data_IF_184426120828
#
_entry.id   IF_184426120828
#
_cell.length_a   1.000
_cell.length_b   1.000
_cell.length_c   1.000
_cell.angle_alpha   90.00
_cell.angle_beta   90.00
_cell.angle_gamma   90.00
#
_symmetry.space_group_name_H-M   'P 1'
#
loop_
_entity.id
_entity.type
_entity.pdbx_description
1 polymer ?
#
# COMPACT_ATOMS: atom_id res chain seq x y z
N UNK A 1 10.16 -11.26 -87.18
CA UNK A 1 10.14 -11.92 -86.71
C UNK A 1 10.35 -11.70 -85.11
N UNK A 2 9.12 -11.43 -84.87
CA UNK A 2 8.85 -10.38 -83.47
C UNK A 2 7.86 -10.72 -83.22
N UNK A 3 7.65 -11.75 -81.78
CA UNK A 3 6.50 -12.67 -81.56
C UNK A 3 6.28 -11.73 -80.09
N UNK A 4 4.95 -10.96 -80.07
CA UNK A 4 3.95 -10.17 -79.34
C UNK A 4 3.06 -11.15 -78.56
N UNK A 5 3.55 -11.01 -76.86
CA UNK A 5 2.79 -11.78 -75.99
C UNK A 5 1.51 -11.31 -75.69
N UNK A 6 0.41 -12.03 -75.48
CA UNK A 6 -0.62 -11.51 -74.80
C UNK A 6 -0.87 -12.61 -73.45
N UNK A 7 -0.85 -11.48 -72.81
CA UNK A 7 -0.72 -11.65 -70.83
C UNK A 7 -2.39 -11.75 -71.04
N UNK A 8 -2.87 -12.91 -70.73
CA UNK A 8 -4.29 -12.68 -69.56
C UNK A 8 -4.04 -12.97 -68.67
N UNK A 9 -5.49 -12.39 -67.83
CA UNK A 9 -5.60 -11.74 -66.30
C UNK A 9 -6.33 -13.29 -66.25
N UNK A 10 -6.32 -13.62 -65.16
CA UNK A 10 -6.93 -14.64 -64.56
C UNK A 10 -7.53 -13.47 -63.43
N UNK A 11 -9.12 -14.17 -62.71
CA UNK A 11 -9.48 -13.30 -61.93
C UNK A 11 -10.17 -14.60 -60.89
N UNK A 12 -9.41 -14.70 -59.99
CA UNK A 12 -9.72 -15.54 -58.58
C UNK A 12 -10.61 -14.81 -57.60
N UNK A 13 -11.83 -15.47 -57.81
CA UNK A 13 -12.70 -15.15 -56.68
C UNK A 13 -12.63 -16.30 -55.36
N UNK A 14 -12.57 -14.85 -53.97
CA UNK A 14 -11.83 -15.74 -53.09
C UNK A 14 -13.35 -15.72 -51.82
N UNK A 15 -14.01 -17.37 -51.72
CA UNK A 15 -15.08 -17.35 -51.15
C UNK A 15 -14.56 -17.10 -49.68
N UNK A 16 -14.96 -16.34 -48.70
CA UNK A 16 -15.26 -16.76 -47.39
C UNK A 16 -15.98 -17.06 -46.84
N UNK A 17 -15.15 -18.37 -45.64
CA UNK A 17 -16.31 -19.38 -44.86
C UNK A 17 -16.33 -18.52 -43.68
N UNK A 18 -17.11 -18.08 -43.12
CA UNK A 18 -17.28 -17.96 -41.89
C UNK A 18 -17.64 -18.58 -41.02
N UNK A 19 -16.62 -19.17 -40.02
CA UNK A 19 -17.10 -19.79 -39.13
C UNK A 19 -17.66 -19.17 -37.92
N UNK A 20 -18.29 -19.60 -37.11
CA UNK A 20 -18.76 -19.38 -35.93
C UNK A 20 -18.07 -18.66 -35.28
N UNK A 21 -17.78 -17.72 -34.59
CA UNK A 21 -17.08 -17.39 -33.10
C UNK A 21 -17.42 -17.48 -32.22
N UNK A 22 -17.00 -18.56 -31.54
CA UNK A 22 -17.60 -18.98 -30.48
C UNK A 22 -16.25 -17.86 -29.16
N UNK A 23 -17.68 -16.96 -28.57
CA UNK A 23 -17.52 -15.84 -27.69
C UNK A 23 -16.90 -16.88 -26.49
N UNK A 24 -15.53 -17.09 -26.26
CA UNK A 24 -14.32 -17.35 -25.05
C UNK A 24 -15.04 -16.00 -24.44
N UNK A 25 -16.10 -15.94 -23.74
CA UNK A 25 -16.12 -15.16 -22.22
C UNK A 25 -14.48 -15.37 -21.84
N UNK A 26 -14.13 -13.75 -22.33
CA UNK A 26 -13.06 -13.27 -21.46
C UNK A 26 -13.05 -13.12 -19.89
N UNK A 27 -12.60 -14.77 -19.29
CA UNK A 27 -12.66 -13.99 -17.74
C UNK A 27 -12.21 -13.14 -17.31
N UNK A 28 -13.29 -12.56 -16.69
CA UNK A 28 -12.93 -11.24 -16.07
C UNK A 28 -11.94 -11.21 -14.92
N UNK A 29 -10.42 -10.57 -15.61
CA UNK A 29 -9.45 -10.46 -14.72
C UNK A 29 -10.31 -10.17 -12.63
N UNK A 30 -9.15 -10.58 -12.20
CA UNK A 30 -9.60 -10.51 -10.44
C UNK A 30 -9.70 -9.00 -10.53
N UNK A 31 -10.47 -8.16 -9.84
CA UNK A 31 -10.84 -6.99 -9.66
C UNK A 31 -10.04 -6.95 -8.27
N UNK A 32 -8.66 -6.18 -8.08
CA UNK A 32 -8.46 -5.64 -6.72
C UNK A 32 -8.77 -4.57 -6.36
N UNK A 33 -8.54 -4.59 -5.03
CA UNK A 33 -9.01 -3.12 -4.37
C UNK A 33 -8.51 -2.95 -2.94
N UNK A 34 -7.65 -1.83 -3.28
CA UNK A 34 -6.98 -1.24 -1.75
C UNK A 34 -7.64 -1.32 -0.76
N UNK A 35 -7.04 -2.06 0.28
CA UNK A 35 -8.07 -2.30 1.39
C UNK A 35 -7.03 -2.00 3.14
N UNK A 36 -5.80 -1.79 2.82
CA UNK A 36 -4.86 -1.32 3.98
C UNK A 36 -3.59 -0.07 3.10
N UNK A 37 -3.52 0.93 3.10
CA UNK A 37 -1.71 1.59 2.66
C UNK A 37 -1.25 2.19 4.23
N UNK A 38 -0.19 2.30 3.94
CA UNK A 38 0.86 3.37 4.71
C UNK A 38 1.60 4.08 3.36
N UNK A 39 2.25 5.39 3.95
CA UNK A 39 3.06 6.29 3.15
C UNK A 39 4.37 5.93 3.42
N UNK A 40 5.55 5.25 2.40
CA UNK A 40 6.58 4.83 2.70
C UNK A 40 6.99 6.22 2.97
N UNK A 41 8.20 6.44 3.75
CA UNK A 41 8.89 7.52 4.43
C UNK A 41 10.37 6.52 4.09
N UNK A 42 11.37 7.79 3.99
CA UNK A 42 12.67 7.59 4.84
C UNK A 42 12.76 7.33 6.57
N UNK A 43 13.40 6.72 7.20
CA UNK A 43 12.99 6.57 8.64
C UNK A 43 14.47 7.24 9.48
N UNK A 44 14.15 8.11 9.95
CA UNK A 44 14.47 8.99 10.90
C UNK A 44 15.42 8.09 11.61
N UNK A 45 16.46 8.39 12.44
CA UNK A 45 17.56 7.74 13.16
C UNK A 45 16.81 7.31 14.53
N UNK A 46 15.42 8.24 14.95
CA UNK A 46 14.66 7.87 15.91
C UNK A 46 13.63 6.76 16.17
N UNK A 47 13.76 6.59 14.68
CA UNK A 47 12.29 5.38 14.49
C UNK A 47 13.01 4.42 13.61
N UNK A 48 14.08 4.13 13.41
CA UNK A 48 14.71 2.93 13.70
C UNK A 48 14.81 2.01 14.17
N UNK A 49 14.78 0.29 13.40
CA UNK A 49 14.79 -0.65 14.58
C UNK A 49 15.54 -0.36 16.04
N UNK A 50 15.34 -1.11 16.65
CA UNK A 50 16.06 -0.94 18.45
C UNK A 50 17.03 -1.57 17.90
N UNK A 51 18.58 -0.55 18.80
CA UNK A 51 19.64 -1.00 18.54
C UNK A 51 20.11 -2.28 18.38
N UNK A 52 19.87 -3.60 18.69
CA UNK A 52 19.88 -5.16 18.43
C UNK A 52 19.94 -4.88 17.14
N UNK A 53 19.01 -4.31 16.18
CA UNK A 53 18.82 -4.85 14.98
C UNK A 53 20.01 -3.76 14.16
N UNK A 54 20.20 -3.17 14.21
CA UNK A 54 20.88 -1.75 13.84
C UNK A 54 21.82 -1.76 13.29
N UNK A 55 23.21 -2.03 12.68
CA UNK A 55 24.60 -1.72 12.80
C UNK A 55 25.11 -0.79 11.76
N UNK A 56 26.40 -0.76 11.98
CA UNK A 56 26.64 0.11 10.88
C UNK A 56 26.45 -0.58 8.99
N UNK A 57 25.79 0.16 8.57
CA UNK A 57 25.42 -0.11 7.46
C UNK A 57 24.33 -1.35 6.84
N UNK A 58 24.32 -1.93 7.99
CA UNK A 58 23.39 -2.92 8.05
C UNK A 58 22.02 -3.42 9.37
N UNK A 59 21.05 -3.09 8.41
CA UNK A 59 19.42 -3.10 9.16
C UNK A 59 19.05 -4.70 9.44
N UNK A 60 18.10 -5.09 10.73
CA UNK A 60 17.35 -6.30 10.75
C UNK A 60 18.20 -7.59 10.19
N UNK A 61 19.42 -7.26 9.70
CA UNK A 61 20.10 -8.60 9.97
C UNK A 61 19.73 -9.88 10.53
N UNK A 62 19.17 -11.22 9.62
CA UNK A 62 18.43 -12.11 10.72
C UNK A 62 17.94 -11.98 11.17
N UNK A 63 16.57 -11.39 10.90
CA UNK A 63 15.22 -10.92 11.81
C UNK A 63 14.36 -11.49 11.15
N UNK A 64 13.18 -11.92 12.17
CA UNK A 64 11.80 -11.81 11.76
C UNK A 64 11.08 -10.76 11.96
N UNK A 65 10.20 -10.31 10.89
CA UNK A 65 9.44 -8.71 11.38
C UNK A 65 8.20 -9.17 11.40
N UNK A 66 7.01 -9.30 12.69
CA UNK A 66 5.90 -9.70 12.76
C UNK A 66 5.20 -8.66 12.51
N UNK A 67 4.07 -7.85 11.81
CA UNK A 67 3.23 -6.89 11.67
C UNK A 67 2.12 -6.92 11.75
N UNK A 68 1.13 -6.12 12.26
CA UNK A 68 -0.55 -5.68 11.96
C UNK A 68 -0.82 -5.04 11.06
N UNK A 69 -2.01 -4.72 10.75
CA UNK A 69 -2.48 -4.27 9.95
C UNK A 69 -3.94 -4.38 9.69
N UNK A 70 -4.75 -2.95 9.68
CA UNK A 70 -6.45 -3.55 9.86
C UNK A 70 -6.71 -3.30 8.48
N UNK A 71 -7.79 -4.40 7.80
CA UNK A 71 -7.86 -4.02 6.55
C UNK A 71 -9.35 -3.32 6.66
N UNK A 72 -9.54 -2.50 5.29
CA UNK A 72 -10.64 -1.76 5.34
C UNK A 72 -11.79 -2.69 4.46
N UNK A 73 -12.06 -2.98 3.48
CA UNK A 73 -12.73 -3.99 2.64
C UNK A 73 -11.95 -5.33 2.78
N UNK A 74 -13.27 -6.64 3.33
CA UNK A 74 -12.38 -8.11 3.12
C UNK A 74 -12.24 -8.39 1.76
N UNK A 75 -12.27 -10.11 1.16
CA UNK A 75 -11.96 -10.55 0.13
C UNK A 75 -11.44 -11.61 0.57
N UNK A 76 -11.79 -12.59 -0.55
CA UNK A 76 -11.29 -14.71 -0.35
C UNK A 76 -9.84 -14.58 -0.15
N UNK A 77 -9.22 -13.78 -1.39
CA UNK A 77 -7.92 -13.39 -1.50
C UNK A 77 -7.04 -12.25 -1.02
N UNK A 78 -5.99 -12.26 -1.10
CA UNK A 78 -5.19 -11.00 -0.97
C UNK A 78 -4.01 -10.86 -1.42
N UNK A 79 -3.23 -9.60 -1.62
CA UNK A 79 -1.94 -9.39 -1.82
C UNK A 79 -0.96 -8.47 -1.21
N UNK A 80 -0.10 -8.63 -0.93
CA UNK A 80 0.71 -7.46 -0.29
C UNK A 80 1.80 -6.76 -1.16
N UNK A 81 1.97 -5.24 -0.84
CA UNK A 81 2.68 -4.75 -1.37
C UNK A 81 3.79 -3.99 -0.32
N UNK A 82 5.06 -4.40 -0.77
CA UNK A 82 6.55 -4.41 -0.12
C UNK A 82 7.13 -2.89 -0.99
N UNK A 83 7.59 -2.10 -0.33
CA UNK A 83 8.46 -0.86 -1.25
C UNK A 83 10.09 -0.57 -0.58
N UNK A 84 10.66 -0.77 -1.44
CA UNK A 84 12.01 -0.36 -1.34
C UNK A 84 12.78 1.56 -1.58
N UNK A 85 11.39 2.10 -1.14
CA UNK A 85 11.17 3.81 -2.03
C UNK A 85 12.91 4.40 -1.59
N UNK A 86 13.14 4.09 -0.44
CA UNK A 86 13.86 5.17 0.34
C UNK A 86 15.37 4.88 0.81
N UNK A 87 15.37 3.26 0.37
CA UNK A 87 16.60 2.45 1.47
C UNK A 87 18.12 2.81 0.06
N UNK A 88 19.14 3.04 0.50
CA UNK A 88 20.36 2.84 -0.05
C UNK A 88 20.81 1.33 -1.04
N UNK A 89 20.36 -0.27 -0.61
CA UNK A 89 20.52 -1.10 -0.89
C UNK A 89 19.13 -1.99 -1.53
N UNK A 90 18.67 -2.95 -2.10
CA UNK A 90 18.17 -3.65 -2.69
C UNK A 90 17.72 -4.31 -1.33
N UNK A 91 16.55 -4.74 -1.29
CA UNK A 91 15.24 -5.89 -0.12
C UNK A 91 15.53 -6.70 -0.92
N UNK A 92 16.02 -7.70 -0.07
CA UNK A 92 16.12 -9.36 0.26
C UNK A 92 14.97 -9.63 1.30
N UNK A 93 13.54 -9.79 0.84
CA UNK A 93 12.51 -10.90 1.62
C UNK A 93 12.42 -12.07 1.18
N UNK A 94 13.28 -12.85 1.97
CA UNK A 94 13.96 -14.09 2.56
C UNK A 94 12.53 -15.02 2.54
N UNK A 95 11.88 -14.85 3.29
CA UNK A 95 10.54 -15.54 3.52
C UNK A 95 9.60 -14.73 4.29
N UNK A 96 8.05 -15.21 3.72
CA UNK A 96 6.50 -14.20 3.98
C UNK A 96 5.56 -15.14 4.35
N UNK A 97 5.30 -14.61 5.47
CA UNK A 97 3.62 -15.36 5.64
C UNK A 97 2.69 -14.24 6.05
N UNK A 98 1.09 -14.91 5.85
CA UNK A 98 0.28 -13.95 6.63
C UNK A 98 -0.62 -14.96 7.13
N UNK A 99 -1.20 -14.12 8.18
CA UNK A 99 -1.89 -15.15 8.76
C UNK A 99 -3.17 -14.27 9.65
N UNK A 100 -4.19 -14.93 10.54
CA UNK A 100 -5.10 -13.94 10.89
C UNK A 100 -4.51 -14.34 12.59
N UNK A 101 -4.41 -12.42 13.31
CA UNK A 101 -3.97 -12.27 14.40
C UNK A 101 -4.66 -13.35 15.79
N UNK A 102 -4.15 -13.76 16.71
CA UNK A 102 -5.37 -14.53 17.84
C UNK A 102 -5.89 -13.18 18.59
N UNK A 103 -7.16 -13.53 18.41
CA UNK A 103 -8.64 -12.60 18.92
C UNK A 103 -8.84 -11.54 18.12
N UNK A 104 -8.59 -11.37 16.73
CA UNK A 104 -8.27 -10.23 16.33
C UNK A 104 -7.61 -9.19 16.99
N UNK A 105 -6.80 -8.77 17.18
CA UNK A 105 -6.05 -8.14 18.14
C UNK A 105 -4.91 -7.07 17.25
N UNK A 106 -4.84 -6.02 16.93
CA UNK A 106 -3.80 -5.26 16.75
C UNK A 106 -2.84 -5.40 17.43
N UNK A 107 -1.76 -5.69 16.77
CA UNK A 107 -0.23 -5.83 17.17
C UNK A 107 -0.19 -6.94 18.09
N UNK A 108 -1.18 -7.74 18.06
CA UNK A 108 -0.72 -9.14 18.62
C UNK A 108 0.04 -10.06 18.11
N UNK A 109 1.32 -10.27 18.98
CA UNK A 109 3.08 -11.60 18.87
C UNK A 109 2.26 -12.75 18.21
N UNK A 110 1.15 -13.35 18.57
CA UNK A 110 0.55 -14.42 18.30
C UNK A 110 -0.62 -14.59 17.13
N UNK A 111 -0.54 -15.45 16.62
CA UNK A 111 -1.31 -15.84 14.94
C UNK A 111 -2.11 -17.04 15.36
N UNK A 112 -3.69 -16.79 15.02
CA UNK A 112 -4.53 -17.94 14.83
C UNK A 112 -3.92 -19.74 14.34
N UNK A 113 -3.99 -20.62 15.28
CA UNK A 113 -3.44 -21.78 14.83
C UNK A 113 -3.78 -22.21 13.44
N UNK A 114 -2.88 -22.78 12.27
CA UNK A 114 -3.19 -23.51 11.51
C UNK A 114 -3.72 -21.74 10.09
N UNK A 115 -3.77 -20.16 10.46
CA UNK A 115 -4.10 -20.07 9.64
C UNK A 115 -3.11 -18.98 9.00
N UNK A 116 -1.49 -19.54 9.24
CA UNK A 116 -0.52 -19.04 8.63
C UNK A 116 -0.50 -19.09 6.85
N UNK A 117 -0.76 -18.43 6.18
CA UNK A 117 -0.08 -18.76 4.31
C UNK A 117 1.07 -18.17 4.21
N UNK A 118 1.40 -19.16 3.63
CA UNK A 118 3.21 -18.36 2.67
C UNK A 118 2.55 -17.17 1.74
N UNK A 119 3.48 -16.70 1.65
CA UNK A 119 3.55 -15.35 0.60
C UNK A 119 4.57 -15.78 -0.81
N UNK A 120 4.20 -15.40 -2.16
CA UNK A 120 5.34 -15.89 -2.67
C UNK A 120 5.01 -14.99 -3.81
N UNK A 121 6.38 -14.44 -4.57
CA UNK A 121 6.51 -13.99 -6.11
C UNK A 121 6.80 -14.58 -6.76
N UNK A 122 5.86 -14.89 -8.31
CA UNK A 122 6.15 -15.27 -9.08
C UNK A 122 6.00 -16.83 -8.95
N UNK A 123 5.30 -17.59 -7.84
CA UNK A 123 5.89 -18.77 -7.35
C UNK A 123 7.28 -19.09 -6.96
N UNK A 124 8.09 -18.30 -6.06
CA UNK A 124 8.75 -18.05 -5.45
C UNK A 124 8.61 -17.64 -3.57
N UNK A 125 9.03 -18.84 -2.84
CA UNK A 125 9.07 -18.01 -1.75
C UNK A 125 9.73 -16.58 -1.08
N UNK A 126 10.53 -16.31 -1.72
CA UNK A 126 11.15 -15.05 -1.50
C UNK A 126 11.58 -13.99 -2.83
N UNK A 127 11.73 -12.85 -2.64
CA UNK A 127 11.67 -11.70 -3.44
C UNK A 127 12.95 -10.71 -3.06
N UNK A 128 13.51 -10.41 -4.23
CA UNK A 128 14.25 -9.32 -4.06
C UNK A 128 13.73 -7.71 -4.52
N UNK A 129 13.29 -6.68 -3.55
CA UNK A 129 12.78 -5.63 -4.41
C UNK A 129 14.11 -4.91 -4.81
N UNK A 130 14.45 -4.29 -5.91
CA UNK A 130 15.54 -2.61 -6.31
C UNK A 130 15.06 -1.84 -5.57
N UNK A 131 16.12 -0.74 -5.13
CA UNK A 131 16.44 0.10 -4.77
C UNK A 131 15.05 1.66 -5.66
N UNK A 132 14.28 2.25 -4.87
CA UNK A 132 13.16 2.86 -5.62
C UNK A 132 12.08 2.29 -6.01
N UNK A 133 12.31 1.05 -5.85
CA UNK A 133 11.09 0.22 -6.42
C UNK A 133 10.22 -0.49 -5.12
N UNK A 134 9.12 -1.01 -5.78
CA UNK A 134 8.33 -1.60 -5.12
C UNK A 134 7.72 -3.09 -5.82
N UNK A 135 7.14 -4.16 -4.47
CA UNK A 135 6.95 -5.31 -5.90
C UNK A 135 5.27 -5.89 -4.75
N UNK A 136 4.69 -6.68 -5.98
CA UNK A 136 3.42 -7.07 -5.28
C UNK A 136 3.51 -8.58 -4.97
N UNK A 137 3.14 -9.08 -4.11
CA UNK A 137 2.53 -10.58 -3.91
C UNK A 137 2.25 -11.30 -5.26
N UNK A 138 2.35 -12.57 -5.44
CA UNK A 138 1.40 -13.31 -5.64
C UNK A 138 -0.35 -13.14 -4.59
N UNK A 139 -1.49 -13.82 -5.35
CA UNK A 139 -2.22 -13.60 -4.53
C UNK A 139 -2.22 -15.00 -3.73
N UNK A 140 -2.61 -14.68 -2.28
CA UNK A 140 -2.66 -15.33 -1.08
C UNK A 140 -4.20 -16.23 -0.48
N UNK A 141 -4.45 -17.46 -0.84
CA UNK A 141 -6.10 -17.92 -0.41
C UNK A 141 -5.81 -17.84 0.95
N UNK A 142 -6.92 -16.57 1.65
CA UNK A 142 -6.98 -16.51 3.39
C UNK A 142 -8.05 -15.67 3.18
N UNK A 143 -9.32 -15.80 3.44
CA UNK A 143 -10.47 -14.96 3.56
C UNK A 143 -10.36 -14.16 4.82
N UNK A 144 -10.59 -13.09 4.33
CA UNK A 144 -10.54 -12.30 5.31
C UNK A 144 -11.81 -10.68 5.66
N UNK A 145 -12.64 -10.90 6.69
CA UNK A 145 -13.96 -10.32 7.02
C UNK A 145 -13.46 -8.53 6.63
N UNK A 146 -14.11 -7.78 6.30
CA UNK A 146 -13.78 -6.30 6.02
C UNK A 146 -13.89 -5.93 7.95
N UNK A 147 -13.05 -5.06 7.86
CA UNK A 147 -12.65 -4.55 9.41
C UNK A 147 -11.63 -5.31 9.89
N UNK A 148 -11.08 -6.64 9.43
CA UNK A 148 -10.07 -7.91 10.68
C UNK A 148 -8.99 -6.88 10.13
N UNK A 149 -8.14 -7.25 11.30
CA UNK A 149 -6.96 -7.43 11.28
C UNK A 149 -5.89 -8.26 10.58
N UNK A 150 -4.66 -7.92 10.44
CA UNK A 150 -4.39 -8.65 9.64
C UNK A 150 -2.88 -9.17 9.68
N UNK A 151 -1.88 -10.03 10.47
CA UNK A 151 -0.54 -10.32 10.56
C UNK A 151 -0.01 -10.65 9.35
N UNK A 152 0.99 -9.93 9.16
CA UNK A 152 2.04 -9.79 7.89
C UNK A 152 3.56 -9.69 8.44
N UNK A 153 3.79 -11.39 8.57
CA UNK A 153 4.88 -11.86 8.87
C UNK A 153 6.44 -11.92 8.07
N UNK A 154 7.46 -11.37 7.92
CA UNK A 154 8.73 -11.06 6.81
C UNK A 154 10.19 -11.55 7.56
N UNK A 155 10.71 -12.45 6.98
CA UNK A 155 11.98 -12.75 7.33
C UNK A 155 13.07 -11.93 6.23
N UNK A 156 14.66 -11.70 7.13
CA UNK A 156 15.33 -11.16 6.48
C UNK A 156 16.36 -11.14 6.82
N UNK A 157 17.01 -12.50 6.16
CA UNK A 157 18.21 -13.41 6.65
C UNK A 157 19.22 -12.17 6.44
N UNK A 158 19.54 -11.86 5.43
CA UNK A 158 20.84 -10.77 4.61
C UNK A 158 20.95 -9.71 5.76
N UNK A 159 19.22 -9.38 5.99
CA UNK A 159 19.20 -8.22 6.24
C UNK A 159 18.82 -7.21 4.67
N UNK A 160 18.94 -5.74 5.63
CA UNK A 160 19.32 -4.99 4.56
C UNK A 160 20.70 -3.95 4.97
N UNK A 161 21.52 -4.23 3.94
CA UNK A 161 23.11 -3.56 3.81
C UNK A 161 23.13 -1.65 3.27
N UNK A 162 22.66 -1.63 4.13
CA UNK A 162 22.35 0.02 4.56
C UNK A 162 21.63 0.08 5.56
N UNK A 163 22.48 1.67 6.22
CA UNK A 163 21.74 2.10 7.41
C UNK A 163 20.36 3.18 6.78
N UNK A 164 20.11 3.54 5.64
CA UNK A 164 19.09 3.74 5.24
C UNK A 164 17.84 3.11 4.44
N UNK A 165 16.62 3.05 4.91
CA UNK A 165 15.60 2.19 5.06
C UNK A 165 14.59 2.33 4.50
N UNK A 166 13.44 2.01 4.37
CA UNK A 166 12.03 2.62 3.65
C UNK A 166 10.72 2.02 5.12
N UNK A 167 10.40 3.13 6.43
CA UNK A 167 9.12 2.39 6.73
C UNK A 167 8.44 3.30 6.72
N UNK A 168 7.25 3.27 7.68
CA UNK A 168 6.07 3.63 8.36
C UNK A 168 6.21 4.35 9.61
N UNK A 169 6.88 5.36 10.66
CA UNK A 169 7.02 5.19 11.97
C UNK A 169 5.52 5.37 12.32
N UNK A 170 4.64 6.06 11.48
CA UNK A 170 3.04 6.20 11.75
C UNK A 170 2.58 4.73 12.09
N UNK A 171 3.03 4.22 12.50
CA UNK A 171 2.03 2.48 12.47
C UNK A 171 1.31 2.55 14.04
N UNK A 172 1.44 3.25 14.81
CA UNK A 172 0.53 2.65 16.32
C UNK A 172 0.16 1.46 16.45
N UNK A 173 0.63 0.42 16.29
CA UNK A 173 0.57 -0.83 16.10
C UNK A 173 1.90 -1.70 16.66
N UNK A 174 1.81 -2.03 17.56
CA UNK A 174 3.32 -2.73 18.16
C UNK A 174 3.17 -3.98 16.64
N UNK A 175 4.67 -4.24 16.52
CA UNK A 175 5.38 -4.88 15.52
C UNK A 175 6.46 -6.04 16.29
N UNK A 176 7.07 -7.04 16.15
CA UNK A 176 7.56 -7.77 16.99
C UNK A 176 9.06 -8.16 15.90
N UNK A 177 9.76 -8.42 16.73
CA UNK A 177 11.18 -8.18 16.07
C UNK A 177 12.02 -9.62 17.15
N UNK A 178 11.62 -10.54 16.67
CA UNK A 178 12.60 -11.48 16.88
C UNK A 178 13.60 -12.13 16.21
N UNK A 179 14.82 -12.73 16.89
CA UNK A 179 16.36 -13.22 16.04
C UNK A 179 15.49 -14.44 14.86
N UNK A 180 16.30 -14.80 13.78
CA UNK A 180 16.43 -15.74 13.36
C UNK A 180 14.85 -15.87 12.22
N UNK A 181 14.37 -17.25 11.55
CA UNK A 181 13.49 -17.28 10.45
C UNK A 181 12.31 -17.77 11.85
N UNK A 182 11.43 -16.62 12.32
CA UNK A 182 10.27 -17.40 12.73
C UNK A 182 9.13 -17.44 11.97
N UNK A 183 8.73 -17.33 10.24
CA UNK A 183 7.61 -17.35 9.82
C UNK A 183 6.68 -17.62 10.07
N UNK A 184 7.07 -19.38 9.94
CA UNK A 184 5.97 -20.45 10.49
C UNK A 184 5.47 -20.41 12.10
N UNK A 185 6.52 -19.52 12.89
CA UNK A 185 5.98 -20.14 14.12
C UNK A 185 5.01 -19.03 15.06
N UNK A 186 3.88 -19.97 15.55
CA UNK A 186 2.02 -19.03 15.30
C UNK A 186 2.12 -18.19 17.07
N UNK A 187 3.10 -18.31 17.38
CA UNK A 187 3.59 -17.32 19.05
C UNK A 187 5.08 -17.21 18.66
N UNK A 188 5.12 -15.55 18.88
CA UNK A 188 6.51 -14.82 19.07
C UNK A 188 6.61 -14.43 20.86
N UNK A 189 6.85 -15.35 21.65
CA UNK A 189 7.29 -14.84 23.10
C UNK A 189 8.39 -14.37 23.13
N UNK A 190 8.34 -13.41 24.07
CA UNK A 190 10.22 -12.41 24.22
C UNK A 190 10.83 -11.67 22.59
N UNK A 191 9.74 -11.93 21.89
CA UNK A 191 9.86 -10.91 20.59
C UNK A 191 10.42 -9.70 20.92
N UNK A 192 10.83 -8.75 20.68
CA UNK A 192 11.08 -7.41 21.14
C UNK A 192 10.23 -6.48 20.42
N UNK A 193 9.22 -5.74 20.85
CA UNK A 193 8.48 -4.72 20.47
C UNK A 193 8.84 -3.26 19.90
N UNK A 194 8.44 -2.74 18.67
CA UNK A 194 8.34 -1.69 18.20
C UNK A 194 7.49 -0.99 17.65
N UNK A 195 6.91 0.25 17.83
CA UNK A 195 5.71 0.65 17.40
C UNK A 195 5.92 1.42 15.67
N UNK A 196 6.30 0.56 14.86
CA UNK A 196 6.61 1.13 13.59
C UNK A 196 6.31 -0.11 12.74
N UNK A 197 6.19 0.49 11.23
CA UNK A 197 5.94 -0.70 10.55
C UNK A 197 7.26 -0.41 9.24
N UNK A 198 8.13 -1.59 8.56
CA UNK A 198 9.13 -1.80 7.95
C UNK A 198 8.71 -2.26 6.53
N UNK A 199 9.14 -1.75 5.49
CA UNK A 199 8.71 -2.09 3.86
C UNK A 199 8.03 -2.45 3.80
N UNK A 200 6.47 -2.65 4.23
CA UNK A 200 4.70 -3.31 3.81
C UNK A 200 4.33 -1.71 3.90
N UNK A 201 3.64 -1.60 2.56
CA UNK A 201 3.48 -0.10 2.39
C UNK A 201 1.92 -0.46 1.35
N UNK A 202 0.98 -1.53 1.03
CA UNK A 202 0.32 -1.48 1.18
C UNK A 202 -0.59 -2.81 0.58
N UNK A 203 -1.81 -3.40 1.26
CA UNK A 203 -2.70 -4.44 0.83
C UNK A 203 -3.78 -4.47 -0.38
N UNK A 204 -3.66 -5.09 -0.96
CA UNK A 204 -5.01 -5.06 -1.52
C UNK A 204 -5.88 -6.92 -1.78
N UNK A 205 -6.94 -6.35 -2.01
CA UNK A 205 -7.81 -7.57 -2.05
C UNK A 205 -8.82 -7.88 -3.15
N UNK A 206 -8.74 -9.15 -3.48
CA UNK A 206 -10.03 -9.44 -4.50
C UNK A 206 -11.06 -9.63 -4.00
N UNK A 207 -11.73 -8.28 -4.64
CA UNK A 207 -12.84 -7.68 -3.85
C UNK A 207 -14.35 -7.43 -4.82
N UNK A 208 -15.33 -7.63 -4.21
CA UNK A 208 -17.01 -8.05 -4.63
C UNK A 208 -16.68 -6.44 -5.27
N UNK A 209 -17.49 -6.86 -6.96
CA UNK A 209 -18.20 -5.75 -7.75
C UNK A 209 -18.40 -4.77 -7.06
N UNK A 210 -18.23 -3.62 -7.67
CA UNK A 210 -18.28 -2.39 -7.30
C UNK A 210 -17.59 -1.56 -5.84
N UNK A 211 -16.72 -2.22 -5.13
CA UNK A 211 -16.02 -2.27 -4.72
C UNK A 211 -15.06 -0.71 -5.22
N UNK A 212 -14.51 0.44 -4.40
CA UNK A 212 -13.92 1.50 -4.18
C UNK A 212 -13.21 1.84 -3.06
N UNK A 213 -12.32 2.88 -3.35
CA UNK A 213 -11.28 3.37 -2.26
C UNK A 213 -11.71 4.68 -2.27
N UNK A 214 -11.18 5.47 -1.10
CA UNK A 214 -11.33 6.49 -0.78
C UNK A 214 -9.80 6.71 -0.05
N UNK A 215 -8.58 7.58 -0.80
CA UNK A 215 -7.76 7.65 -0.28
C UNK A 215 -7.27 8.64 0.56
N UNK A 216 -6.85 8.84 2.03
CA UNK A 216 -6.89 9.87 2.54
C UNK A 216 -5.48 10.18 2.86
N UNK A 217 -5.43 11.60 2.01
CA UNK A 217 -3.56 12.29 2.39
C UNK A 217 -3.22 13.56 3.14
N UNK A 218 -2.61 13.08 4.01
CA UNK A 218 -2.37 13.88 4.83
C UNK A 218 -1.06 14.11 5.85
N UNK A 219 -1.12 14.78 6.86
CA UNK A 219 -0.23 14.89 7.95
C UNK A 219 -0.24 13.84 9.24
N UNK A 220 0.26 14.76 10.14
CA UNK A 220 0.53 13.52 11.59
C UNK A 220 -0.90 13.81 12.19
N UNK A 221 -1.74 14.24 11.89
CA UNK A 221 -3.24 14.17 12.37
C UNK A 221 -3.94 12.84 11.33
N UNK A 222 -4.01 12.65 10.29
CA UNK A 222 -4.48 11.95 9.73
C UNK A 222 -3.49 10.51 9.37
N UNK A 223 -1.91 10.94 9.51
CA UNK A 223 -1.22 9.22 10.33
C UNK A 223 -1.96 8.70 12.14
N UNK A 224 -2.35 9.48 12.00
CA UNK A 224 -2.74 8.75 13.85
C UNK A 224 -1.98 9.55 15.03
N UNK A 225 -1.78 10.49 15.25
CA UNK A 225 -0.88 10.95 15.76
C UNK A 225 -2.24 11.30 17.87
N UNK A 226 -1.63 10.92 18.17
CA UNK A 226 -3.00 11.09 19.55
C UNK A 226 -4.29 10.16 19.74
N UNK A 227 -3.52 9.01 18.98
CA UNK A 227 -4.65 7.59 18.92
C UNK A 227 -3.98 6.66 19.81
N UNK A 228 -4.69 5.78 20.52
CA UNK A 228 -4.15 4.66 20.85
C UNK A 228 -3.32 3.41 20.51
N UNK A 229 -2.01 3.04 20.91
CA UNK A 229 -1.43 2.21 20.28
C UNK A 229 -2.13 0.92 20.24
N UNK A 230 -2.18 -0.06 19.05
CA UNK A 230 -3.32 -1.15 19.04
C UNK A 230 -4.64 -0.72 19.10
N UNK A 231 -5.16 0.59 19.28
CA UNK A 231 -6.24 0.98 19.12
C UNK A 231 -7.45 0.82 18.15
N UNK A 232 -6.91 0.87 17.04
CA UNK A 232 -7.34 1.02 15.87
C UNK A 232 -8.54 2.07 15.77
N UNK A 233 -8.38 3.21 16.85
CA UNK A 233 -9.14 4.20 17.18
C UNK A 233 -8.38 5.81 16.01
N UNK A 234 -7.79 5.95 15.25
CA UNK A 234 -7.59 6.92 14.81
C UNK A 234 -8.40 7.29 13.71
N UNK A 235 -8.50 8.44 13.36
CA UNK A 235 -9.69 9.33 12.41
C UNK A 235 -9.93 8.75 11.04
N UNK A 236 -9.18 7.81 10.75
CA UNK A 236 -9.39 7.27 9.06
C UNK A 236 -10.04 5.90 9.52
N UNK A 237 -9.64 5.44 10.96
CA UNK A 237 -10.52 4.13 10.95
C UNK A 237 -11.64 4.58 11.81
N UNK A 238 -12.25 5.58 12.51
CA UNK A 238 -13.21 5.91 12.60
C UNK A 238 -13.94 6.57 11.20
N UNK A 239 -13.46 6.59 10.41
CA UNK A 239 -13.75 7.13 8.42
C UNK A 239 -14.49 6.14 8.51
N UNK A 240 -13.48 4.72 8.54
CA UNK A 240 -13.81 3.24 7.99
C UNK A 240 -15.31 3.00 8.32
N UNK A 241 -15.25 2.97 9.82
CA UNK A 241 -16.57 2.41 10.53
C UNK A 241 -17.58 2.95 10.04
N UNK A 242 -18.05 4.12 9.97
CA UNK A 242 -18.76 4.97 9.47
C UNK A 242 -19.69 4.65 7.92
N UNK A 243 -18.37 4.57 7.09
CA UNK A 243 -18.56 4.30 5.98
C UNK A 243 -19.20 2.97 5.57
N UNK A 244 -20.00 2.67 4.27
CA UNK A 244 -20.75 1.46 3.89
C UNK A 244 -19.85 0.64 3.16
N UNK A 245 -20.65 -0.71 3.43
CA UNK A 245 -19.97 -1.59 2.83
C UNK A 245 -19.51 -1.69 1.25
N UNK A 246 -18.12 -1.87 1.02
CA UNK A 246 -17.46 -1.97 -0.35
C UNK A 246 -16.96 -0.75 -0.55
N UNK A 247 -16.44 0.38 0.51
CA UNK A 247 -16.02 1.63 0.71
C UNK A 247 -14.55 1.05 1.32
N UNK A 248 -13.67 1.37 1.01
CA UNK A 248 -12.18 1.41 1.35
C UNK A 248 -11.52 2.57 2.20
N UNK A 249 -10.78 2.33 3.21
CA UNK A 249 -9.91 3.54 3.12
C UNK A 249 -8.59 3.51 3.10
N UNK A 250 -8.22 4.25 2.51
CA UNK A 250 -6.55 4.12 2.30
C UNK A 250 -5.90 5.42 3.18
N UNK A 251 -5.26 5.16 3.76
CA UNK A 251 -4.89 6.20 5.38
C UNK A 251 -3.02 6.21 4.59
N UNK A 252 -2.69 7.40 3.98
CA UNK A 252 -2.13 7.92 3.03
C UNK A 252 -1.41 9.21 4.01
N UNK A 253 -2.07 9.44 5.15
CA UNK A 253 -1.05 9.83 6.47
C UNK A 253 0.51 9.68 6.58
N UNK A 254 0.87 10.83 6.85
CA UNK A 254 2.56 10.91 7.22
C UNK A 254 2.85 11.87 8.21
N UNK A 255 3.45 11.37 9.53
CA UNK A 255 3.70 12.10 10.20
C UNK A 255 5.02 13.61 9.88
N UNK A 256 4.65 14.80 10.32
CA UNK A 256 5.81 16.02 10.08
C UNK A 256 5.29 16.26 8.23
N UNK A 257 4.86 15.52 7.46
CA UNK A 257 3.94 15.82 6.06
C UNK A 257 4.21 17.45 5.75
N UNK A 258 4.35 18.05 4.95
CA UNK A 258 3.78 19.17 4.31
C UNK A 258 3.31 19.13 2.56
N UNK A 259 2.42 20.39 2.33
CA UNK A 259 2.44 20.17 1.12
C UNK A 259 3.08 20.31 -0.21
N UNK A 260 3.61 21.73 0.28
CA UNK A 260 4.69 22.32 -0.78
C UNK A 260 6.07 21.81 -1.14
N UNK A 261 6.62 21.91 0.56
CA UNK A 261 8.01 20.94 0.67
C UNK A 261 8.28 20.00 1.51
N UNK A 262 9.53 19.55 1.82
CA UNK A 262 9.53 18.28 1.96
C UNK A 262 9.87 18.18 2.99
N UNK A 263 9.33 17.47 4.04
CA UNK A 263 9.16 17.16 5.91
C UNK A 263 9.95 16.46 6.15
N UNK A 264 9.54 15.29 6.83
CA UNK A 264 9.81 14.11 6.94
C UNK A 264 10.04 12.98 5.99
N UNK A 265 9.70 13.02 4.56
CA UNK A 265 9.64 12.60 3.50
C UNK A 265 9.48 13.78 2.53
N UNK A 266 8.76 12.62 0.84
CA UNK A 266 8.76 13.81 0.30
C UNK A 266 7.46 14.91 0.28
N UNK A 267 7.38 16.03 -0.04
CA UNK A 267 5.72 16.61 -0.12
C UNK A 267 4.38 15.88 -0.96
N UNK A 268 3.67 16.43 -0.36
CA UNK A 268 2.25 15.90 -0.98
C UNK A 268 2.06 15.69 -2.37
N UNK A 269 2.28 16.83 -2.96
CA UNK A 269 2.06 16.95 -4.02
C UNK A 269 3.42 15.87 -4.86
N UNK A 270 4.64 15.92 -4.18
CA UNK A 270 5.75 14.82 -5.15
C UNK A 270 5.12 13.41 -4.79
N UNK A 271 4.64 13.10 -3.84
CA UNK A 271 4.09 11.76 -3.82
C UNK A 271 2.69 11.89 -4.33
N UNK A 272 2.09 13.04 -5.05
CA UNK A 272 0.61 12.58 -5.03
C UNK A 272 0.41 11.14 -6.57
N UNK A 273 1.16 11.27 -7.45
CA UNK A 273 0.72 10.23 -8.15
C UNK A 273 1.09 8.42 -8.11
N UNK A 274 2.13 8.45 -6.75
CA UNK A 274 2.18 7.02 -5.86
C UNK A 274 1.30 7.17 -4.98
N UNK A 275 1.06 7.76 -4.20
CA UNK A 275 0.04 7.41 -3.34
C UNK A 275 -1.43 7.50 -3.30
N UNK A 276 -2.05 8.12 -4.57
CA UNK A 276 -3.07 8.30 -5.43
C UNK A 276 -3.80 7.77 -6.15
N UNK A 277 -3.27 7.98 -7.00
CA UNK A 277 -3.86 7.12 -8.34
C UNK A 277 -3.04 5.58 -8.86
N UNK A 278 -2.14 5.49 -8.25
CA UNK A 278 -1.28 4.13 -8.05
C UNK A 278 -1.32 2.94 -7.13
N UNK A 279 -2.83 3.80 -6.19
CA UNK A 279 -3.55 2.72 -5.73
C UNK A 279 -4.87 1.80 -6.31
N UNK A 280 -5.13 0.74 -5.99
CA UNK A 280 -6.16 0.48 -6.96
C UNK A 280 -7.83 0.44 -6.29
N UNK A 281 -8.61 0.93 -7.23
CA UNK A 281 -9.71 1.24 -7.18
C UNK A 281 -10.72 2.90 -6.14
N UNK A 282 -9.31 3.97 -6.53
CA UNK A 282 -9.51 4.70 -6.11
C UNK A 282 -10.66 5.86 -6.84
N UNK A 283 -11.68 6.40 -6.39
CA UNK A 283 -12.53 7.08 -6.34
C UNK A 283 -12.89 8.28 -5.96
N UNK A 284 -12.35 8.52 -4.69
CA UNK A 284 -12.36 9.45 -3.80
C UNK A 284 -11.02 9.88 -3.18
N UNK A 285 -10.51 10.84 -3.16
CA UNK A 285 -9.53 11.62 -2.51
C UNK A 285 -9.91 12.74 -1.20
N UNK A 286 -9.51 12.23 0.16
CA UNK A 286 -9.57 13.24 0.90
C UNK A 286 -8.11 14.27 0.93
N UNK A 287 -7.98 15.46 1.13
CA UNK A 287 -6.78 15.99 1.52
C UNK A 287 -7.36 17.10 2.81
N UNK A 288 -6.78 16.49 3.64
CA UNK A 288 -6.16 16.84 5.32
C UNK A 288 -5.02 16.74 5.46
N UNK A 289 -4.72 18.50 5.11
CA UNK A 289 -2.91 18.48 5.23
C UNK A 289 -2.91 20.21 5.62
N UNK A 290 -1.55 20.26 6.07
CA UNK A 290 -1.01 21.69 5.76
C UNK A 290 -0.64 21.96 7.04
N UNK A 291 -0.86 21.43 8.23
CA UNK A 291 -0.53 21.79 9.59
C UNK A 291 0.49 22.27 9.89
N UNK A 292 1.79 21.42 9.33
CA UNK A 292 3.08 21.87 9.11
C UNK A 292 3.85 22.59 8.25
N UNK A 293 2.80 23.25 7.28
CA UNK A 293 3.21 24.29 6.24
C UNK A 293 3.63 25.04 7.01
N UNK A 294 4.63 26.11 6.99
CA UNK A 294 4.80 27.35 7.26
C UNK A 294 3.73 28.55 7.63
N UNK A 295 3.56 29.20 8.63
CA UNK A 295 2.60 30.62 8.22
C UNK A 295 2.85 31.59 7.09
N UNK A 296 1.63 31.75 6.87
CA UNK A 296 1.73 32.40 5.41
C UNK A 296 1.61 31.66 4.15
N UNK A 297 1.75 30.64 4.07
CA UNK A 297 2.04 29.32 2.94
C UNK A 297 0.67 28.41 2.86
N UNK A 298 0.27 28.45 3.51
CA UNK A 298 -0.82 26.93 3.62
C UNK A 298 -2.20 27.36 2.47
N UNK A 299 -2.46 29.18 2.40
CA UNK A 299 -3.40 29.11 1.27
C UNK A 299 -2.28 29.37 -0.03
N UNK A 300 -1.47 29.21 -0.11
CA UNK A 300 -0.17 28.95 -1.89
C UNK A 300 -0.74 27.03 -1.87
N UNK A 301 -0.14 26.95 -0.69
CA UNK A 301 -0.34 25.15 -0.63
C UNK A 301 -1.59 24.83 -1.01
N UNK A 302 -2.73 25.15 -0.44
CA UNK A 302 -4.23 25.05 -0.53
C UNK A 302 -4.66 24.66 -1.93
N UNK A 303 -4.02 25.97 -2.73
CA UNK A 303 -4.28 26.40 -4.17
C UNK A 303 -3.74 25.61 -4.94
N UNK A 304 -2.48 24.96 -4.99
CA UNK A 304 -1.68 24.13 -5.65
C UNK A 304 -2.33 22.99 -5.71
N UNK A 305 -2.52 22.46 -4.46
CA UNK A 305 -3.33 21.15 -4.52
C UNK A 305 -4.78 21.12 -4.96
N UNK A 306 -5.36 21.96 -5.06
CA UNK A 306 -6.72 22.13 -5.74
C UNK A 306 -6.43 21.75 -7.25
N UNK A 307 -5.62 23.01 -7.95
CA UNK A 307 -5.26 23.06 -9.02
C UNK A 307 -4.44 21.79 -9.54
N UNK A 308 -3.52 20.99 -8.94
CA UNK A 308 -3.59 19.84 -9.34
C UNK A 308 -4.05 18.90 -9.57
N UNK A 309 -5.13 19.03 -8.85
CA UNK A 309 -6.05 17.76 -8.58
C UNK A 309 -6.87 17.96 -9.50
N UNK A 310 -7.27 19.46 -9.89
CA UNK A 310 -8.65 19.68 -10.80
C UNK A 310 -7.70 18.84 -12.44
N UNK A 311 -6.51 19.84 -12.72
CA UNK A 311 -5.46 19.32 -13.70
C UNK A 311 -5.52 17.88 -14.08
N UNK A 312 -5.44 17.19 -13.10
CA UNK A 312 -5.18 15.67 -13.12
C UNK A 312 -6.27 14.85 -14.23
N UNK A 313 -7.45 15.71 -14.08
CA UNK A 313 -8.52 14.50 -15.26
C UNK A 313 -8.84 13.11 -14.13
N UNK A 314 -8.54 13.15 -13.21
CA UNK A 314 -8.53 12.19 -12.47
C UNK A 314 -10.14 12.05 -11.83
N UNK A 315 -10.60 12.71 -10.90
CA UNK A 315 -11.66 13.18 -10.46
C UNK A 315 -12.96 13.76 -11.21
N UNK A 316 -14.02 13.35 -10.77
CA UNK A 316 -15.04 14.29 -11.83
C UNK A 316 -15.33 15.46 -10.85
N UNK A 317 -14.95 15.90 -10.05
CA UNK A 317 -15.43 16.86 -9.28
C UNK A 317 -14.12 16.90 -7.91
N UNK A 318 -14.09 18.48 -7.60
CA UNK A 318 -13.49 18.90 -6.39
C UNK A 318 -14.46 20.11 -5.61
N UNK A 319 -14.13 19.54 -4.65
CA UNK A 319 -14.74 20.45 -3.42
C UNK A 319 -13.51 21.06 -2.48
N UNK A 320 -13.89 22.32 -2.20
CA UNK A 320 -13.05 23.09 -1.82
C UNK A 320 -13.49 23.70 0.36
N UNK A 321 -13.35 23.13 0.74
CA UNK A 321 -14.36 22.77 1.92
C UNK A 321 -14.01 24.36 2.99
N UNK A 322 -12.26 24.36 2.46
CA UNK A 322 -12.12 25.82 3.23
C UNK A 322 -12.80 27.00 2.89
N UNK A 323 -12.74 27.11 1.20
CA UNK A 323 -13.51 28.41 0.66
C UNK A 323 -15.11 27.75 0.66
N UNK A 324 -15.31 26.69 1.17
CA UNK A 324 -16.98 26.93 1.20
C UNK A 324 -17.35 27.26 2.77
N UNK A 325 -16.25 27.06 3.94
CA UNK A 325 -16.57 27.64 4.93
C UNK A 325 -16.34 28.92 5.01
N UNK A 326 -15.20 29.82 4.73
CA UNK A 326 -15.35 31.20 4.70
C UNK A 326 -16.48 31.70 4.07
N UNK A 327 -16.86 31.40 3.05
CA UNK A 327 -18.05 31.99 2.49
C UNK A 327 -19.45 31.80 3.44
N UNK A 328 -19.67 31.21 4.64
CA UNK A 328 -20.59 31.47 5.47
C UNK A 328 -20.17 32.20 6.67
N UNK A 329 -19.13 32.92 6.95
CA UNK A 329 -18.83 34.18 8.01
C UNK A 329 -18.93 35.05 7.10
N UNK A 330 -19.13 35.36 5.95
CA UNK A 330 -19.46 37.04 5.48
C UNK A 330 -20.71 37.12 5.01
#
# INVERSE_FOLDING_TARGET
MFQTSRRSTMATTLTAVTAPASRVGRAAWPRWAGTWAAMPQPTEPGDMPPPRFTWDGLVLADTTLRQTVRVSVGGDRLRLRFSNAFSGAPLSLTAMAVALPEGDRAGAASVRPGAVRAVTFHGRGSAVVPVGAHVVSDPVDLPLASRANLTVTTYLAPGRASGEITSHPGSRTTSHLPADDHVTVPDLPGATPTDHWYFLSGVEVEAASGTVAVVVLGDSLTDGRGSTTNGNDWWPDLLQDRLPAGVAVLNQGAGGNRVLNDGKGPNALARLDRDVPAQSEVAWLVVFEGVNDPAGHRESARRAVNDRVRASGRFDAVVDFDAAARRRVR
#
